data_IF_522014888720
#
_entry.id   IF_522014888720
#
_cell.length_a   1.000
_cell.length_b   1.000
_cell.length_c   1.000
_cell.angle_alpha   90.00
_cell.angle_beta   90.00
_cell.angle_gamma   90.00
#
_symmetry.space_group_name_H-M   'P 1'
#
loop_
_entity.id
_entity.type
_entity.pdbx_description
1 polymer ?
#
# COMPACT_ATOMS: atom_id res chain seq x y z
N UNK A 1 9.01 -2.30 -20.12
CA UNK A 1 9.88 -1.41 -18.85
C UNK A 1 8.75 -0.82 -17.98
N UNK A 2 9.70 -0.61 -16.91
CA UNK A 2 8.90 0.16 -15.80
C UNK A 2 9.20 1.79 -15.39
N UNK A 3 8.11 2.46 -14.95
CA UNK A 3 8.31 3.45 -14.86
C UNK A 3 8.26 4.02 -13.19
N UNK A 4 9.63 4.59 -12.56
CA UNK A 4 9.77 4.64 -11.20
C UNK A 4 9.77 6.42 -10.99
N UNK A 5 8.88 6.80 -9.25
CA UNK A 5 9.08 7.57 -8.99
C UNK A 5 10.07 7.73 -7.74
N UNK A 6 10.79 6.17 -7.26
CA UNK A 6 11.75 6.00 -6.45
C UNK A 6 11.66 4.87 -5.51
N UNK A 7 13.10 4.80 -5.59
CA UNK A 7 13.33 2.91 -4.68
C UNK A 7 14.48 3.59 -3.52
N UNK A 8 13.75 3.42 -2.00
CA UNK A 8 14.56 3.56 -0.86
C UNK A 8 14.36 2.08 0.40
N UNK A 9 15.37 1.94 1.21
CA UNK A 9 15.22 0.90 1.79
C UNK A 9 15.08 1.26 3.12
N UNK A 10 13.58 1.70 3.97
CA UNK A 10 13.19 2.13 5.24
C UNK A 10 12.57 1.08 6.23
N UNK A 11 11.62 1.68 6.87
CA UNK A 11 10.44 0.94 8.03
C UNK A 11 9.16 1.49 7.61
N UNK A 12 8.15 0.28 7.35
CA UNK A 12 6.84 0.25 6.92
C UNK A 12 6.15 0.61 7.97
N UNK A 13 5.84 2.14 8.05
CA UNK A 13 4.40 2.89 9.00
C UNK A 13 3.20 2.82 9.29
N UNK A 14 3.14 1.94 8.49
CA UNK A 14 1.07 1.55 8.14
C UNK A 14 0.81 0.06 8.23
N UNK A 15 -0.25 0.36 8.73
CA UNK A 15 -0.91 -1.31 8.77
C UNK A 15 -0.30 -2.45 9.12
N UNK A 16 -0.44 -3.51 9.12
CA UNK A 16 -0.03 -4.74 9.59
C UNK A 16 1.41 -5.27 10.17
N UNK A 17 1.91 -4.36 8.80
CA UNK A 17 3.39 -4.77 8.53
C UNK A 17 4.38 -3.45 9.28
N UNK A 18 3.84 -2.27 9.94
CA UNK A 18 4.18 -1.58 10.68
C UNK A 18 5.60 -1.66 12.01
N UNK A 19 6.58 -1.09 11.58
CA UNK A 19 7.88 -1.51 12.14
C UNK A 19 9.03 -2.36 11.35
N UNK A 20 8.34 -2.86 10.20
CA UNK A 20 8.96 -4.19 9.55
C UNK A 20 10.14 -3.41 8.32
N UNK A 21 11.06 -3.76 8.47
CA UNK A 21 11.96 -3.17 7.46
C UNK A 21 11.84 -3.43 6.08
N UNK A 22 11.75 -2.47 5.29
CA UNK A 22 11.02 -3.26 4.21
C UNK A 22 12.34 -2.28 2.98
N UNK A 23 12.23 -2.92 1.07
CA UNK A 23 12.67 -2.24 0.51
C UNK A 23 11.33 -1.36 0.07
N UNK A 24 11.47 -0.36 -0.08
CA UNK A 24 9.94 0.46 -0.99
C UNK A 24 10.40 0.43 -3.06
N UNK A 25 9.32 0.60 -3.49
CA UNK A 25 9.41 0.42 -5.25
C UNK A 25 8.35 1.31 -5.66
N UNK A 26 8.64 2.70 -5.41
CA UNK A 26 7.19 3.35 -5.55
C UNK A 26 7.49 3.58 -7.33
N UNK A 27 6.22 2.70 -8.22
CA UNK A 27 5.92 3.12 -9.00
C UNK A 27 5.57 4.66 -9.79
N UNK A 28 5.96 5.16 -10.69
CA UNK A 28 5.45 6.04 -11.47
C UNK A 28 3.91 6.42 -11.73
N UNK A 29 3.19 7.27 -11.60
CA UNK A 29 1.77 7.35 -12.25
C UNK A 29 0.65 7.07 -11.27
N UNK A 30 -0.24 7.39 -11.46
CA UNK A 30 -1.62 7.26 -11.13
C UNK A 30 -2.79 7.30 -11.65
N UNK A 31 -4.03 6.52 -11.80
CA UNK A 31 -5.02 6.36 -12.06
C UNK A 31 -6.35 6.98 -11.53
N UNK A 32 -5.64 7.70 -10.66
CA UNK A 32 -6.77 8.60 -9.68
C UNK A 32 -6.23 9.82 -9.63
N UNK A 33 -6.61 11.12 -9.20
CA UNK A 33 -6.22 12.18 -8.63
C UNK A 33 -7.03 12.41 -7.51
N UNK A 34 -6.27 12.16 -6.21
CA UNK A 34 -6.94 12.41 -4.83
C UNK A 34 -6.38 14.10 -4.30
N UNK A 35 -7.08 14.38 -3.85
CA UNK A 35 -7.02 15.79 -3.31
C UNK A 35 -5.49 15.97 -2.22
N UNK A 36 -6.41 14.52 -1.00
CA UNK A 36 -5.48 14.29 -0.22
C UNK A 36 -4.03 13.86 -0.31
N UNK A 37 -3.51 13.33 -1.75
CA UNK A 37 -2.96 12.62 -1.66
C UNK A 37 -1.24 13.14 -1.09
N UNK A 38 -0.78 12.72 -0.49
CA UNK A 38 0.66 13.00 -0.21
C UNK A 38 1.93 12.79 -0.76
N UNK A 39 1.88 11.49 -1.50
CA UNK A 39 2.70 11.02 -2.76
C UNK A 39 3.57 11.91 -3.83
N UNK A 40 4.17 11.89 -3.66
CA UNK A 40 5.17 12.27 -5.37
C UNK A 40 5.34 10.61 -5.85
N UNK A 41 4.85 10.92 -7.16
CA UNK A 41 4.78 9.69 -7.97
C UNK A 41 5.09 10.15 -9.22
N UNK A 42 5.50 11.33 -9.23
CA UNK A 42 6.12 11.78 -10.87
C UNK A 42 7.02 10.97 -11.50
N UNK A 43 7.27 10.84 -12.77
CA UNK A 43 8.15 9.96 -13.29
C UNK A 43 9.74 10.43 -12.83
N UNK A 44 10.44 9.51 -12.36
CA UNK A 44 11.98 10.25 -12.34
C UNK A 44 12.84 9.48 -13.35
N UNK A 45 12.46 7.75 -13.23
CA UNK A 45 13.34 6.95 -14.52
C UNK A 45 12.49 6.05 -14.83
N UNK A 46 13.20 5.30 -15.84
CA UNK A 46 12.46 3.99 -16.02
C UNK A 46 13.60 2.71 -16.29
N UNK A 47 13.14 1.67 -15.91
CA UNK A 47 13.84 0.49 -15.62
C UNK A 47 13.73 -1.35 -16.32
N UNK A 48 14.24 -1.57 -16.39
CA UNK A 48 13.49 -2.99 -16.52
C UNK A 48 13.23 -3.85 -15.53
N UNK A 49 12.82 -4.53 -15.41
CA UNK A 49 12.31 -5.84 -14.39
C UNK A 49 13.43 -6.22 -13.65
N UNK A 50 14.64 -6.64 -14.11
CA UNK A 50 15.93 -7.08 -14.08
C UNK A 50 16.92 -5.62 -13.31
N UNK A 51 16.70 -4.76 -13.70
CA UNK A 51 17.10 -4.02 -13.03
C UNK A 51 16.92 -3.44 -11.50
N UNK A 52 15.02 -3.95 -11.22
CA UNK A 52 14.66 -3.09 -10.57
C UNK A 52 15.00 -4.01 -9.49
N UNK A 53 15.16 -5.20 -9.35
CA UNK A 53 15.56 -6.00 -9.28
C UNK A 53 16.73 -6.04 -8.43
N UNK A 54 17.79 -5.95 -9.10
CA UNK A 54 19.29 -5.83 -8.85
C UNK A 54 19.59 -4.65 -7.92
N UNK A 55 18.66 -3.48 -8.44
CA UNK A 55 18.70 -2.09 -7.26
C UNK A 55 18.03 -2.29 -5.77
N UNK A 56 17.02 -3.37 -6.12
CA UNK A 56 16.71 -4.20 -4.42
C UNK A 56 17.26 -4.51 -3.83
N UNK A 57 18.41 -5.48 -4.39
CA UNK A 57 19.51 -6.28 -3.85
C UNK A 57 20.45 -5.32 -3.26
N UNK A 58 21.18 -4.32 -4.01
CA UNK A 58 22.01 -3.33 -4.05
C UNK A 58 21.56 -2.48 -2.84
N UNK A 59 20.05 -1.58 -2.29
CA UNK A 59 19.63 -1.33 -1.23
C UNK A 59 19.50 -2.14 -0.08
N UNK A 60 19.33 -3.06 -0.25
CA UNK A 60 19.62 -4.24 0.90
C UNK A 60 19.32 -5.67 0.20
N UNK A 61 20.79 -6.37 0.30
CA UNK A 61 20.38 -7.91 0.21
C UNK A 61 19.76 -8.88 1.11
N UNK A 62 19.84 -8.88 2.61
CA UNK A 62 18.97 -9.13 3.33
C UNK A 62 17.76 -9.11 4.22
N UNK A 63 17.34 -7.99 3.20
CA UNK A 63 15.59 -7.53 3.35
C UNK A 63 14.75 -8.00 2.63
N UNK A 64 13.81 -9.36 3.85
CA UNK A 64 12.82 -10.31 3.30
C UNK A 64 11.92 -9.47 2.69
N UNK A 65 11.65 -8.19 2.36
CA UNK A 65 10.39 -7.35 2.30
C UNK A 65 10.70 -6.74 1.22
N UNK A 66 9.57 -6.76 0.13
CA UNK A 66 9.75 -5.00 -0.98
C UNK A 66 8.07 -4.90 -1.00
N UNK A 67 8.37 -3.79 -0.83
CA UNK A 67 6.26 -3.02 -0.65
C UNK A 67 6.35 -2.30 -2.15
N UNK A 68 5.79 -2.72 -3.33
CA UNK A 68 5.31 -2.24 -4.15
C UNK A 68 4.18 -1.35 -4.48
N UNK A 69 4.36 0.19 -4.16
CA UNK A 69 3.37 1.27 -3.86
C UNK A 69 3.94 2.36 -5.32
N UNK A 70 3.23 3.49 -5.13
CA UNK A 70 3.92 4.63 -6.63
C UNK A 70 2.36 5.35 -6.08
N UNK A 71 2.05 5.85 -7.46
CA UNK A 71 0.71 6.21 -7.58
C UNK A 71 -0.47 4.90 -7.43
N UNK A 72 -0.61 4.26 -8.65
CA UNK A 72 -1.00 2.84 -8.45
C UNK A 72 -0.19 1.90 -9.35
N UNK A 73 0.02 0.78 -8.26
CA UNK A 73 1.43 0.31 -9.21
C UNK A 73 0.77 -0.64 -9.90
N UNK A 74 -0.46 -1.00 -9.66
CA UNK A 74 -0.94 -2.30 -10.81
C UNK A 74 -1.46 -1.62 -12.45
N UNK A 75 -1.50 -0.07 -12.47
CA UNK A 75 -1.84 0.46 -13.47
C UNK A 75 -0.56 0.09 -14.49
N UNK A 76 0.09 -0.43 -14.15
CA UNK A 76 1.85 -0.44 -15.31
C UNK A 76 1.77 -2.17 -15.70
N UNK A 77 1.48 -2.31 -17.19
CA UNK A 77 1.79 -3.79 -17.17
C UNK A 77 2.64 -4.86 -17.07
N UNK A 78 3.82 -4.18 -16.55
CA UNK A 78 4.96 -4.98 -16.27
C UNK A 78 4.91 -5.27 -14.88
N UNK A 79 4.07 -4.64 -13.82
CA UNK A 79 4.44 -4.74 -12.57
C UNK A 79 4.04 -6.66 -12.61
N UNK A 80 3.02 -7.19 -13.10
CA UNK A 80 3.07 -8.96 -12.79
C UNK A 80 4.17 -9.28 -12.99
N UNK A 81 4.72 -9.23 -13.54
CA UNK A 81 6.19 -9.52 -14.30
C UNK A 81 7.49 -8.94 -12.90
N UNK A 82 7.27 -7.62 -12.26
CA UNK A 82 8.24 -7.70 -11.57
C UNK A 82 7.65 -8.32 -10.19
N UNK A 83 6.31 -8.45 -9.65
CA UNK A 83 6.38 -9.38 -8.69
C UNK A 83 6.84 -10.63 -8.73
N UNK A 84 6.46 -11.36 -9.88
CA UNK A 84 7.30 -12.72 -10.03
C UNK A 84 8.77 -12.76 -9.95
N UNK A 85 9.18 -11.94 -10.29
CA UNK A 85 10.61 -11.40 -10.37
C UNK A 85 11.38 -11.40 -8.94
N UNK A 86 10.91 -10.84 -8.31
CA UNK A 86 10.94 -10.24 -6.49
C UNK A 86 10.74 -11.27 -5.54
N UNK A 87 9.40 -12.41 -6.16
CA UNK A 87 8.98 -13.77 -5.32
C UNK A 87 10.29 -15.04 -5.83
N UNK A 88 10.51 -14.71 -6.96
CA UNK A 88 11.89 -14.98 -7.59
C UNK A 88 13.15 -15.65 -6.77
N UNK A 89 13.65 -13.86 -6.30
CA UNK A 89 14.58 -13.41 -5.62
C UNK A 89 14.27 -13.57 -4.19
N UNK A 90 13.61 -14.41 -3.63
CA UNK A 90 13.05 -15.09 -2.63
C UNK A 90 12.28 -13.82 -1.58
N UNK A 91 11.89 -12.95 -2.09
CA UNK A 91 11.33 -11.26 -1.36
C UNK A 91 9.89 -12.02 -0.88
N UNK A 92 9.45 -11.40 -0.31
CA UNK A 92 8.00 -11.05 0.20
C UNK A 92 7.35 -9.91 -0.17
N UNK A 93 6.78 -10.31 -1.47
CA UNK A 93 5.93 -9.14 -2.10
C UNK A 93 4.76 -8.43 -1.12
N UNK A 94 4.60 -7.30 -0.94
CA UNK A 94 3.21 -6.39 -0.25
C UNK A 94 3.32 -5.75 -1.19
N UNK A 95 1.75 -5.36 -1.73
CA UNK A 95 1.28 -4.35 -2.76
C UNK A 95 0.34 -3.05 -2.25
N UNK A 96 0.29 -2.15 -2.22
CA UNK A 96 -0.40 -1.21 -1.83
C UNK A 96 -1.03 -1.26 -3.25
N UNK A 97 -2.34 -0.61 -3.31
CA UNK A 97 -3.03 -0.19 -4.09
C UNK A 97 -4.35 0.43 -3.84
N UNK A 98 -4.92 0.85 -4.83
CA UNK A 98 -6.29 1.96 -4.63
C UNK A 98 -7.44 1.15 -4.80
N UNK A 99 -6.97 -0.70 -5.61
CA UNK A 99 -7.94 -1.52 -5.19
C UNK A 99 -8.98 -1.34 -7.10
N UNK A 100 -8.71 -0.53 -7.52
CA UNK A 100 -9.81 -0.11 -8.85
C UNK A 100 -9.42 -1.06 -10.13
N UNK A 101 -8.03 -1.75 -10.27
CA UNK A 101 -7.69 -2.13 -11.30
C UNK A 101 -7.50 -3.49 -11.25
N UNK A 102 -8.17 -4.76 -11.47
CA UNK A 102 -8.78 -6.10 -11.30
C UNK A 102 -6.96 -6.91 -11.74
N UNK A 103 -6.51 -7.58 -10.95
CA UNK A 103 -4.82 -7.82 -11.23
C UNK A 103 -5.17 -9.21 -10.80
N UNK A 104 -5.24 -10.43 -11.26
CA UNK A 104 -4.64 -11.82 -10.44
C UNK A 104 -3.57 -11.65 -9.99
N UNK A 105 -3.56 -11.80 -8.68
CA UNK A 105 -2.00 -11.79 -7.52
C UNK A 105 -2.50 -13.26 -6.86
N UNK A 106 -1.05 -13.73 -7.28
CA UNK A 106 -0.54 -15.02 -6.21
C UNK A 106 -0.91 -15.08 -4.87
N UNK A 107 -1.30 -16.11 -3.93
CA UNK A 107 -1.70 -16.47 -2.80
C UNK A 107 -0.55 -15.64 -1.75
N UNK A 108 0.81 -15.84 -2.16
CA UNK A 108 1.59 -16.09 -0.85
C UNK A 108 1.83 -13.92 -1.20
N UNK A 109 1.27 -13.22 -2.62
CA UNK A 109 1.52 -11.85 -2.44
C UNK A 109 0.57 -11.11 -1.22
N UNK A 110 1.04 -10.11 -0.24
CA UNK A 110 0.30 -9.55 0.51
C UNK A 110 -0.42 -8.29 -0.12
N UNK A 111 -1.65 -7.87 0.05
CA UNK A 111 -2.69 -6.82 -1.12
C UNK A 111 -3.12 -6.11 0.17
N UNK A 112 -2.49 -5.22 0.22
CA UNK A 112 -3.17 -4.09 0.40
C UNK A 112 -4.26 -3.58 -0.35
N UNK A 113 -5.35 -3.20 0.09
CA UNK A 113 -6.35 -2.35 -0.73
C UNK A 113 -7.10 -1.28 0.33
N UNK A 114 -6.66 0.43 -0.73
CA UNK A 114 -6.62 1.62 0.13
C UNK A 114 -7.94 2.44 -0.84
N UNK A 115 -9.45 1.70 -1.20
CA UNK A 115 -10.32 2.07 -2.01
C UNK A 115 -10.29 3.86 -1.34
N UNK A 116 -10.75 4.81 -2.75
CA UNK A 116 -11.03 6.04 -2.79
C UNK A 116 -12.36 6.45 -3.40
N UNK A 117 -12.59 6.28 -4.69
CA UNK A 117 -13.41 6.65 -5.32
C UNK A 117 -14.30 5.53 -5.96
N UNK A 118 -13.87 3.81 -6.65
CA UNK A 118 -13.99 2.93 -6.27
C UNK A 118 -13.53 1.75 -6.26
N UNK A 119 -13.98 0.52 -6.34
CA UNK A 119 -13.50 -0.68 -5.63
C UNK A 119 -13.98 -2.07 -6.95
N UNK A 120 -12.75 -2.11 -7.04
CA UNK A 120 -13.03 -3.68 -7.95
C UNK A 120 -13.78 -4.77 -6.76
N UNK A 121 -14.51 -5.44 -7.25
CA UNK A 121 -14.75 -6.65 -5.83
C UNK A 121 -14.13 -7.80 -6.12
N UNK A 122 -13.35 -8.35 -6.98
CA UNK A 122 -11.97 -9.32 -7.05
C UNK A 122 -10.67 -8.65 -6.38
N UNK A 123 -10.70 -7.40 -5.90
CA UNK A 123 -9.55 -7.00 -5.21
C UNK A 123 -10.26 -6.80 -3.96
N UNK A 124 -11.38 -5.91 -3.57
CA UNK A 124 -11.57 -6.53 -2.23
C UNK A 124 -11.81 -7.42 -1.52
N UNK A 125 -12.36 -8.52 -2.51
CA UNK A 125 -12.16 -10.30 -1.96
C UNK A 125 -10.70 -10.50 -1.74
N UNK A 126 -10.14 -10.22 -2.75
CA UNK A 126 -8.66 -10.94 -2.47
C UNK A 126 -7.68 -10.25 -1.52
N UNK A 127 -8.39 -8.57 -0.99
CA UNK A 127 -7.45 -7.98 -0.13
C UNK A 127 -6.87 -8.53 1.21
N UNK A 128 -5.56 -8.85 1.85
CA UNK A 128 -5.77 -9.27 2.78
C UNK A 128 -5.56 -8.00 4.03
N UNK A 129 -5.36 -6.56 3.38
CA UNK A 129 -5.65 -5.74 4.67
C UNK A 129 -6.69 -4.61 3.85
N UNK A 130 -7.65 -3.72 4.13
CA UNK A 130 -7.93 -2.36 3.72
C UNK A 130 -7.93 -1.53 4.65
N UNK A 131 -7.35 -0.69 3.76
CA UNK A 131 -6.74 0.62 4.69
C UNK A 131 -7.31 2.00 4.47
N UNK A 132 -8.93 2.61 5.40
CA UNK A 132 -9.79 3.07 4.82
C UNK A 132 -9.15 4.35 5.34
N UNK A 133 -9.09 5.93 4.41
CA UNK A 133 -8.52 6.74 4.74
C UNK A 133 -9.82 7.96 5.31
N UNK A 134 -9.67 8.07 7.16
CA UNK A 134 -10.55 8.83 7.59
C UNK A 134 -9.94 10.61 7.20
N UNK A 135 -10.77 11.16 6.51
CA UNK A 135 -10.68 12.80 6.08
C UNK A 135 -11.90 13.58 6.17
N UNK A 136 -12.37 13.95 7.66
CA UNK A 136 -13.08 14.24 7.86
C UNK A 136 -14.61 13.89 8.47
N UNK A 137 -14.49 13.12 7.95
CA UNK A 137 -15.35 11.28 8.24
C UNK A 137 -14.83 9.96 8.03
N UNK A 138 -15.62 9.33 8.55
CA UNK A 138 -15.11 7.22 8.54
C UNK A 138 -15.81 7.42 6.73
N UNK A 139 -15.09 6.46 5.88
CA UNK A 139 -15.53 6.16 4.77
C UNK A 139 -16.43 4.46 4.93
N UNK A 140 -17.79 4.82 5.78
CA UNK A 140 -18.23 3.61 5.86
C UNK A 140 -19.03 2.61 5.03
N UNK A 141 -19.56 3.51 3.81
CA UNK A 141 -19.20 2.65 2.75
C UNK A 141 -18.65 2.00 1.85
N UNK A 142 -17.15 1.89 2.53
CA UNK A 142 -16.10 0.70 2.11
C UNK A 142 -16.10 -0.35 3.53
N UNK A 143 -16.76 0.03 4.38
CA UNK A 143 -16.55 -1.32 5.52
C UNK A 143 -17.09 -2.37 5.12
N UNK A 144 -18.18 -2.66 4.73
CA UNK A 144 -18.78 -4.12 4.41
C UNK A 144 -18.57 -4.32 2.54
N UNK A 145 -17.44 -3.50 2.40
CA UNK A 145 -16.62 -4.52 1.13
C UNK A 145 -16.08 -5.20 1.09
N UNK A 146 -15.22 -5.64 2.16
CA UNK A 146 -14.18 -6.58 2.47
C UNK A 146 -15.08 -7.71 3.64
N UNK A 147 -14.05 -9.02 3.36
CA UNK A 147 -14.44 -10.17 3.92
C UNK A 147 -14.00 -10.10 5.27
N UNK A 148 -14.58 -11.25 6.13
CA UNK A 148 -14.28 -11.60 7.51
C UNK A 148 -12.70 -11.42 7.94
N UNK A 149 -11.59 -12.05 6.49
CA UNK A 149 -10.68 -12.47 6.75
C UNK A 149 -9.64 -10.87 6.22
N UNK A 150 -10.14 -9.83 5.89
CA UNK A 150 -9.45 -8.81 5.52
C UNK A 150 -9.06 -7.99 6.73
N UNK A 151 -8.19 -8.01 7.41
CA UNK A 151 -7.90 -6.71 8.20
C UNK A 151 -8.04 -5.31 7.78
N UNK A 152 -9.38 -4.92 8.90
CA UNK A 152 -9.43 -3.20 8.09
C UNK A 152 -8.83 -2.15 9.12
N UNK A 153 -8.08 -1.45 8.44
CA UNK A 153 -7.27 -0.42 9.40
C UNK A 153 -8.02 0.88 8.96
N UNK A 154 -8.45 1.86 9.50
CA UNK A 154 -8.69 3.51 9.96
C UNK A 154 -7.51 4.19 9.52
N UNK A 155 -7.39 4.51 8.86
CA UNK A 155 -6.00 5.62 9.14
C UNK A 155 -6.23 6.87 8.75
N UNK A 156 -6.13 7.52 9.66
CA UNK A 156 -6.29 9.60 9.75
C UNK A 156 -5.51 10.04 9.19
N UNK A 157 -6.11 10.83 8.11
CA UNK A 157 -5.43 11.77 6.75
C UNK A 157 -4.38 12.67 7.69
N UNK A 158 -3.27 12.47 7.16
CA UNK A 158 -1.82 13.31 7.59
C UNK A 158 -1.69 13.55 9.30
N UNK A 159 -2.40 11.92 9.92
CA UNK A 159 -2.33 12.04 11.39
C UNK A 159 -2.77 13.03 11.67
N UNK A 160 -4.06 13.85 11.40
CA UNK A 160 -4.57 15.28 11.72
C UNK A 160 -5.53 14.97 13.15
N UNK A 161 -5.14 15.47 14.33
CA UNK A 161 -6.02 15.47 15.29
C UNK A 161 -7.13 14.87 15.12
N UNK A 162 -8.34 15.64 14.56
CA UNK A 162 -9.25 15.66 14.75
C UNK A 162 -9.44 14.10 13.55
N UNK A 163 -9.17 13.93 12.98
CA UNK A 163 -9.44 12.58 12.03
C UNK A 163 -8.69 11.83 12.71
N UNK A 164 -7.69 11.70 13.55
CA UNK A 164 -7.42 10.54 14.30
C UNK A 164 -8.50 10.76 15.64
N UNK A 165 -8.78 11.35 16.49
CA UNK A 165 -10.09 11.48 17.16
C UNK A 165 -11.25 10.47 16.34
N UNK A 166 -11.71 10.81 14.92
CA UNK A 166 -12.68 9.93 14.12
C UNK A 166 -12.21 8.37 14.05
N UNK A 167 -11.04 8.37 13.91
CA UNK A 167 -10.75 7.16 13.71
C UNK A 167 -11.20 6.25 15.20
N UNK A 168 -10.61 6.80 16.25
CA UNK A 168 -10.34 5.96 17.46
C UNK A 168 -11.90 5.45 17.87
N UNK A 169 -12.72 6.88 17.49
CA UNK A 169 -14.16 6.46 18.22
C UNK A 169 -14.92 5.66 17.18
N UNK A 170 -14.83 5.60 16.14
CA UNK A 170 -15.19 4.57 14.95
C UNK A 170 -14.19 3.10 15.27
N UNK A 171 -13.02 2.92 15.34
CA UNK A 171 -12.65 2.12 15.62
C UNK A 171 -12.91 1.09 17.09
N UNK A 172 -13.22 1.89 18.06
CA UNK A 172 -13.74 1.98 19.62
C UNK A 172 -15.43 1.08 19.78
N UNK A 173 -16.27 1.69 18.20
CA UNK A 173 -17.65 1.16 18.22
C UNK A 173 -17.43 -0.50 17.49
N UNK A 174 -16.69 -0.67 16.88
CA UNK A 174 -16.16 -2.28 16.31
C UNK A 174 -15.23 -2.69 16.54
N UNK A 175 -14.69 -3.15 18.03
CA UNK A 175 -13.72 -3.24 18.34
C UNK A 175 -12.46 -4.69 17.53
N UNK A 176 -13.97 -5.59 17.12
CA UNK A 176 -13.67 -6.74 16.40
C UNK A 176 -13.05 -6.63 15.20
N UNK A 177 -13.74 -5.56 14.55
CA UNK A 177 -13.56 -5.37 13.34
C UNK A 177 -12.69 -4.53 13.06
N UNK A 178 -12.45 -3.27 13.02
CA UNK A 178 -11.69 -2.19 12.92
C UNK A 178 -10.70 -2.06 14.15
N UNK A 179 -9.39 -1.43 13.31
CA UNK A 179 -8.24 -1.26 13.85
C UNK A 179 -7.23 0.66 13.50
N UNK A 180 -6.79 1.35 14.43
CA UNK A 180 -6.17 2.27 13.77
C UNK A 180 -4.87 1.89 13.30
N UNK A 181 -4.58 2.51 12.05
CA UNK A 181 -3.14 2.74 11.75
C UNK A 181 -3.08 3.78 11.53
N UNK A 182 -1.74 4.47 12.20
CA UNK A 182 -1.08 5.58 12.27
C UNK A 182 -0.23 5.63 10.81
N UNK A 183 -0.11 7.18 10.27
CA UNK A 183 1.32 6.89 9.62
C UNK A 183 2.96 7.29 10.49
N UNK A 184 3.63 5.88 10.95
CA UNK A 184 4.04 5.92 12.10
C UNK A 184 5.86 6.35 11.82
N UNK A 185 6.19 6.25 10.71
CA UNK A 185 6.84 6.73 9.37
C UNK A 185 7.05 8.27 9.48
N UNK A 186 6.13 9.03 9.93
CA UNK A 186 6.04 10.88 10.08
C UNK A 186 6.19 10.98 11.30
N UNK A 187 6.16 10.22 12.29
CA UNK A 187 6.35 10.40 13.82
C UNK A 187 7.55 10.43 14.06
N UNK A 188 8.34 9.61 13.35
CA UNK A 188 9.68 9.09 13.78
C UNK A 188 10.67 9.21 12.07
N UNK A 189 10.28 10.11 11.70
CA UNK A 189 10.94 11.15 11.00
C UNK A 189 11.97 9.90 9.60
N UNK A 190 11.73 9.10 9.08
CA UNK A 190 11.85 7.94 8.02
C UNK A 190 10.94 8.32 7.08
N UNK A 191 11.41 7.84 5.99
CA UNK A 191 10.83 7.94 4.56
C UNK A 191 9.69 6.96 4.53
#
# INVERSE_FOLDING_TARGET
>A
MLQLAELFFSIQGEGTWTGTPAVFVRLAGCNLACDFCDTDYALKFIASVDEVVARVRDLSADCPMVILTGGEPLAQMHTPALIDALRADGRRVHIESNGTIEVSLPDDVWLTVSPKERLAPAMAARANEAKLIVDGRVPEEWLDAFGPHTTVFLQPEGNKPANVTLAIAAAQRAPARLRLSLQTHKFIGVR
#
